data_IF_846379608390
#
_entry.id   IF_846379608390
#
_cell.length_a   1.000
_cell.length_b   1.000
_cell.length_c   1.000
_cell.angle_alpha   90.00
_cell.angle_beta   90.00
_cell.angle_gamma   90.00
#
_symmetry.space_group_name_H-M   'P 1'
#
loop_
_entity.id
_entity.type
_entity.pdbx_description
1 polymer ?
#
# COMPACT_ATOMS: atom_id res chain seq x y z
N UNK A 1 -11.78 -18.23 0.08
CA UNK A 1 -11.92 -18.16 -1.71
C UNK A 1 -13.59 -17.58 -2.38
N UNK A 2 -13.62 -16.47 -2.52
CA UNK A 2 -14.94 -15.82 -2.79
C UNK A 2 -14.59 -17.17 -4.10
N UNK A 3 -16.29 -17.30 -4.91
CA UNK A 3 -15.87 -18.07 -5.82
C UNK A 3 -16.71 -17.26 -7.24
N UNK A 4 -16.38 -17.14 -8.51
CA UNK A 4 -16.97 -16.30 -9.43
C UNK A 4 -18.21 -16.21 -9.38
N UNK A 5 -19.16 -17.25 -9.02
CA UNK A 5 -20.58 -17.37 -9.12
C UNK A 5 -21.17 -16.44 -7.68
N UNK A 6 -20.26 -15.96 -6.67
CA UNK A 6 -20.67 -14.85 -5.18
C UNK A 6 -20.15 -13.64 -5.70
N UNK A 7 -19.53 -13.33 -7.12
CA UNK A 7 -19.02 -11.92 -7.27
C UNK A 7 -20.03 -11.23 -8.22
N UNK A 8 -20.39 -9.90 -8.76
CA UNK A 8 -21.05 -9.18 -9.53
C UNK A 8 -20.56 -7.88 -9.37
N UNK A 9 -20.56 -7.10 -10.37
CA UNK A 9 -19.97 -6.59 -11.39
C UNK A 9 -20.30 -5.28 -10.28
N UNK A 10 -19.39 -4.59 -9.82
CA UNK A 10 -20.63 -3.33 -8.95
C UNK A 10 -20.03 -3.71 -7.32
N UNK A 11 -19.68 -4.39 -7.18
CA UNK A 11 -19.18 -4.66 -5.71
C UNK A 11 -18.11 -4.49 -4.81
N UNK A 12 -18.43 -3.68 -3.97
CA UNK A 12 -17.61 -3.19 -3.43
C UNK A 12 -16.78 -3.66 -2.31
N UNK A 13 -15.06 -3.39 -2.84
CA UNK A 13 -14.17 -4.64 -1.74
C UNK A 13 -14.23 -2.82 -0.13
N UNK A 14 -14.70 -3.81 0.75
CA UNK A 14 -14.52 -3.01 2.19
C UNK A 14 -12.69 -2.13 2.22
N UNK A 15 -12.97 -1.40 3.03
CA UNK A 15 -11.86 -0.38 3.19
C UNK A 15 -11.01 -1.13 3.97
N UNK A 16 -9.59 -0.82 3.82
CA UNK A 16 -8.42 -1.41 4.95
C UNK A 16 -7.88 0.09 5.23
N UNK A 17 -7.82 0.40 6.05
CA UNK A 17 -7.49 1.76 6.24
C UNK A 17 -5.81 1.25 7.46
N UNK A 18 -4.96 2.01 7.52
CA UNK A 18 -3.65 1.89 7.89
C UNK A 18 -3.11 3.63 8.37
N UNK A 19 -2.85 3.93 9.90
CA UNK A 19 -2.12 4.78 9.95
C UNK A 19 -0.72 5.17 9.45
N UNK A 20 -0.08 5.65 8.62
CA UNK A 20 1.53 5.36 8.36
C UNK A 20 2.51 5.94 9.64
N UNK A 21 3.57 4.82 9.77
CA UNK A 21 4.40 5.22 10.95
C UNK A 21 5.45 5.20 10.28
N UNK A 22 6.66 5.90 11.14
CA UNK A 22 8.31 5.37 10.54
C UNK A 22 8.62 4.16 11.60
N UNK A 23 8.02 3.90 12.57
CA UNK A 23 8.07 1.71 12.38
C UNK A 23 7.51 1.42 11.44
N UNK A 24 6.74 1.35 11.04
CA UNK A 24 6.06 0.85 9.50
C UNK A 24 7.25 0.85 8.14
N UNK A 25 7.57 2.11 7.97
CA UNK A 25 8.46 2.22 6.54
C UNK A 25 9.75 1.78 7.00
N UNK A 26 10.50 1.46 8.42
CA UNK A 26 11.65 1.00 8.83
C UNK A 26 11.59 -0.55 8.85
N UNK A 27 10.31 -1.21 9.26
CA UNK A 27 10.41 -2.20 9.48
C UNK A 27 10.29 -2.66 7.77
N UNK A 28 9.17 -2.45 6.76
CA UNK A 28 9.68 -2.66 5.34
C UNK A 28 10.89 -2.44 4.75
N UNK A 29 11.72 -2.09 4.92
CA UNK A 29 12.76 -1.77 4.45
C UNK A 29 13.70 -2.82 5.13
N UNK A 30 13.50 -2.80 6.10
CA UNK A 30 14.33 -4.14 6.96
C UNK A 30 14.03 -5.37 5.94
N UNK A 31 12.52 -5.78 6.17
CA UNK A 31 12.35 -7.28 5.04
C UNK A 31 12.41 -6.61 3.68
N UNK A 32 12.23 -5.96 3.12
CA UNK A 32 12.22 -5.51 1.61
C UNK A 32 13.79 -5.24 0.72
N UNK A 33 14.74 -4.72 1.81
CA UNK A 33 16.12 -4.50 1.44
C UNK A 33 15.89 -3.54 0.93
N UNK A 34 15.11 -2.53 0.88
CA UNK A 34 15.35 -1.05 0.52
C UNK A 34 15.24 -0.41 1.57
N UNK A 35 16.97 0.06 1.60
CA UNK A 35 17.05 0.94 2.38
C UNK A 35 17.38 2.28 2.11
N UNK A 36 17.15 2.81 0.87
CA UNK A 36 16.97 4.51 0.53
C UNK A 36 16.93 5.36 1.08
N UNK A 37 17.62 6.10 1.56
CA UNK A 37 17.87 7.01 2.70
C UNK A 37 16.94 8.21 2.89
N UNK A 38 15.68 8.29 1.35
CA UNK A 38 14.48 8.95 1.19
C UNK A 38 13.22 8.68 2.19
N UNK A 39 13.51 7.03 3.01
CA UNK A 39 12.00 6.44 3.50
C UNK A 39 13.08 6.44 4.92
N UNK A 40 14.06 6.94 5.11
CA UNK A 40 14.77 6.37 6.58
C UNK A 40 15.62 7.74 7.32
N UNK A 41 16.00 8.64 6.83
CA UNK A 41 16.85 9.87 7.32
C UNK A 41 16.14 11.18 6.17
N UNK A 42 15.95 11.80 7.68
CA UNK A 42 14.82 13.41 7.26
C UNK A 42 15.24 14.03 6.51
N UNK A 43 17.09 14.19 7.61
CA UNK A 43 18.36 15.20 6.69
C UNK A 43 18.54 14.84 5.17
N UNK A 44 18.22 13.90 4.87
CA UNK A 44 18.14 13.48 3.15
C UNK A 44 17.34 13.84 2.43
N UNK A 45 16.00 13.37 3.23
CA UNK A 45 14.42 13.76 2.56
C UNK A 45 14.12 15.38 2.36
N UNK A 46 14.71 16.23 3.56
CA UNK A 46 14.67 17.84 3.38
C UNK A 46 15.42 18.01 2.60
N UNK A 47 16.85 17.70 2.06
CA UNK A 47 17.58 18.55 1.27
C UNK A 47 16.81 17.94 -0.24
N UNK A 48 16.07 17.30 -0.29
CA UNK A 48 15.28 17.11 -1.87
C UNK A 48 13.92 17.45 -1.18
N UNK A 49 13.74 18.44 -0.56
CA UNK A 49 12.67 19.40 -0.73
C UNK A 49 11.34 19.41 0.12
N UNK A 50 11.67 17.35 0.46
CA UNK A 50 10.26 16.63 1.25
C UNK A 50 9.94 17.54 2.79
N UNK A 51 8.83 17.74 3.22
CA UNK A 51 8.76 17.78 4.43
C UNK A 51 9.46 17.09 5.99
N UNK A 52 10.30 15.98 5.33
CA UNK A 52 10.61 14.71 5.95
C UNK A 52 10.59 13.46 5.46
N UNK A 53 10.63 12.10 5.99
CA UNK A 53 11.00 10.70 5.74
C UNK A 53 9.22 10.82 4.64
N UNK A 54 9.42 9.71 3.77
CA UNK A 54 7.98 9.67 2.89
C UNK A 54 7.63 7.99 2.76
N UNK A 55 6.97 7.66 3.07
CA UNK A 55 6.45 5.69 2.85
C UNK A 55 7.52 5.19 1.20
N UNK A 56 7.74 3.93 1.06
CA UNK A 56 7.85 3.52 -0.04
C UNK A 56 6.92 3.43 -0.61
N UNK A 57 6.78 3.79 -2.01
CA UNK A 57 5.71 3.38 -3.12
C UNK A 57 5.20 1.92 -2.95
N UNK A 58 6.04 0.63 -2.63
CA UNK A 58 5.34 -0.75 -2.57
C UNK A 58 5.33 -0.98 -1.45
N UNK A 59 5.56 -0.03 -0.62
CA UNK A 59 4.79 -0.10 1.12
C UNK A 59 2.72 -0.23 0.50
N UNK A 60 2.94 1.30 0.40
CA UNK A 60 1.55 1.38 0.04
C UNK A 60 0.83 0.57 -1.31
N UNK A 61 1.74 -0.44 -2.20
CA UNK A 61 1.01 -0.91 -3.10
C UNK A 61 1.00 -2.19 -2.52
N UNK A 62 1.79 -2.87 -1.49
CA UNK A 62 1.51 -3.92 -0.51
C UNK A 62 0.30 -4.04 0.53
N UNK A 63 -0.08 -2.57 0.94
CA UNK A 63 -1.46 -2.62 1.75
C UNK A 63 -2.72 -2.71 0.87
N UNK A 64 -2.39 -1.84 -0.33
CA UNK A 64 -3.16 -2.60 -1.47
C UNK A 64 -3.81 -3.67 -1.75
N UNK A 65 -2.65 -4.81 -1.57
CA UNK A 65 -2.54 -5.46 -2.55
C UNK A 65 -3.17 -6.55 -1.21
N UNK A 66 -2.82 -6.69 0.23
CA UNK A 66 -3.69 -7.06 1.61
C UNK A 66 -5.24 -6.54 1.52
N UNK A 67 -5.60 -5.94 0.89
CA UNK A 67 -7.06 -5.65 1.08
C UNK A 67 -7.99 -6.30 -0.18
N UNK A 68 -6.88 -6.16 -1.61
CA UNK A 68 -7.38 -7.17 -2.60
C UNK A 68 -7.58 -8.93 -1.92
N UNK A 69 -6.82 -8.89 -1.50
CA UNK A 69 -6.62 -10.75 -1.27
C UNK A 69 -7.33 -11.21 -0.10
N UNK A 70 -7.96 -10.12 0.83
CA UNK A 70 -8.92 -10.24 1.81
C UNK A 70 -9.82 -10.23 1.00
N UNK A 71 -10.17 -9.96 0.03
CA UNK A 71 -11.62 -9.94 -0.46
C UNK A 71 -11.39 -10.93 -1.40
N UNK A 72 -10.40 -11.20 -1.84
CA UNK A 72 -10.39 -12.67 -2.82
C UNK A 72 -10.39 -13.87 -2.30
N UNK A 73 -9.94 -13.55 -0.80
CA UNK A 73 -10.14 -14.79 0.38
C UNK A 73 -8.57 -16.07 0.37
N UNK A 74 -8.03 -15.88 -0.79
CA UNK A 74 -7.03 -16.26 -1.11
C UNK A 74 -5.33 -15.23 -1.27
N UNK A 75 -4.41 -15.63 -1.53
CA UNK A 75 -3.43 -14.99 -2.21
C UNK A 75 -3.15 -15.28 -3.72
N UNK A 76 -3.35 -16.70 -4.03
CA UNK A 76 -3.07 -17.29 -5.34
C UNK A 76 -4.06 -16.91 -6.41
N UNK A 77 -5.63 -16.37 -5.54
CA UNK A 77 -6.88 -15.94 -6.99
C UNK A 77 -6.66 -14.16 -7.41
N UNK A 78 -5.18 -13.64 -6.81
CA UNK A 78 -4.21 -12.65 -7.31
C UNK A 78 -3.42 -13.09 -8.55
N UNK A 79 -3.81 -13.10 -9.77
CA UNK A 79 -3.03 -13.07 -10.67
C UNK A 79 -2.03 -12.19 -11.64
N UNK A 80 -2.56 -10.61 -11.43
CA UNK A 80 -2.13 -9.79 -11.56
C UNK A 80 -2.18 -8.48 -10.65
N UNK A 81 -1.45 -7.48 -10.55
CA UNK A 81 -1.52 -6.43 -9.93
C UNK A 81 -0.96 -5.24 -9.93
N UNK A 82 -1.36 -3.96 -10.77
CA UNK A 82 -0.55 -2.96 -11.24
C UNK A 82 -0.90 -1.73 -10.34
N UNK A 83 -0.02 -0.94 -10.47
CA UNK A 83 -0.13 0.42 -9.57
C UNK A 83 0.86 1.75 -10.19
N UNK A 84 -0.01 2.80 -10.57
CA UNK A 84 1.11 4.42 -10.25
C UNK A 84 1.08 4.62 -9.23
N UNK A 85 2.71 5.18 -8.60
CA UNK A 85 2.47 6.01 -7.32
C UNK A 85 2.20 7.63 -7.58
N UNK A 86 1.58 8.23 -7.59
CA UNK A 86 0.86 9.62 -7.66
C UNK A 86 1.81 10.76 -6.88
N UNK A 87 1.53 10.29 -5.78
CA UNK A 87 2.33 11.42 -4.66
C UNK A 87 2.94 10.97 -4.03
N UNK A 88 3.52 11.49 -2.88
CA UNK A 88 4.11 10.71 -1.55
C UNK A 88 3.08 10.56 -0.72
N UNK A 89 3.44 9.68 0.28
CA UNK A 89 2.59 9.33 1.68
C UNK A 89 3.35 9.81 2.71
N UNK A 90 3.33 10.86 3.37
CA UNK A 90 3.80 11.55 5.07
C UNK A 90 3.81 10.51 6.00
N UNK A 91 4.73 10.79 7.72
CA UNK A 91 4.25 10.29 8.26
C UNK A 91 3.05 10.53 9.03
N UNK A 92 2.08 9.63 9.34
CA UNK A 92 0.68 9.97 10.38
C UNK A 92 -0.13 10.18 9.16
N UNK A 93 -0.08 10.28 7.89
CA UNK A 93 -1.03 10.65 7.16
C UNK A 93 -2.00 8.82 7.52
N UNK A 94 -3.42 8.59 6.94
CA UNK A 94 -3.96 7.31 6.84
C UNK A 94 -3.75 7.28 5.42
N UNK A 95 -3.79 5.29 4.64
CA UNK A 95 -3.92 5.37 3.82
C UNK A 95 -5.05 4.35 3.66
N UNK A 96 -6.09 4.26 2.99
CA UNK A 96 -7.10 3.74 2.73
C UNK A 96 -6.95 2.91 1.53
N UNK A 97 -6.85 1.59 1.82
CA UNK A 97 -7.14 1.01 0.13
C UNK A 97 -8.76 0.38 0.09
N UNK A 98 -9.29 0.70 -1.02
CA UNK A 98 -10.49 0.01 -1.39
C UNK A 98 -10.61 -0.33 -2.71
N UNK A 99 -12.02 -0.77 -3.07
CA UNK A 99 -12.22 -0.86 -4.60
C UNK A 99 -13.50 -1.44 -4.69
N UNK A 100 -13.75 -1.49 -6.56
CA UNK A 100 -15.02 -1.83 -7.26
C UNK A 100 -15.17 -2.87 -7.98
N UNK A 101 -15.33 -4.14 -8.26
CA UNK A 101 -15.70 -5.17 -9.60
C UNK A 101 -15.99 -4.06 -10.56
N UNK A 102 -14.89 -4.22 -10.92
CA UNK A 102 -15.00 -3.19 -12.38
C UNK A 102 -15.86 -3.70 -13.49
N UNK A 103 -15.42 -4.95 -13.49
CA UNK A 103 -16.18 -6.29 -14.65
C UNK A 103 -16.30 -7.40 -14.47
#
# INVERSE_FOLDING_TARGET
MRTLASVSVGDELPELARVVTREDVKAYADAGGDQNPLHQDDVFAHSLGFPGIIAHGMFTMGHMAAGVVAWAGEPGAVVALSAQFRAPVFMGETIVAGGRNGR
#
